data_IF_554904811215
#
_entry.id   IF_554904811215
#
_cell.length_a   1.000
_cell.length_b   1.000
_cell.length_c   1.000
_cell.angle_alpha   90.00
_cell.angle_beta   90.00
_cell.angle_gamma   90.00
#
_symmetry.space_group_name_H-M   'P 1'
#
loop_
_entity.id
_entity.type
_entity.pdbx_description
1 polymer ?
#
# COMPACT_ATOMS: atom_id res chain seq x y z
N UNK A 1 -12.60 -28.04 -13.47
CA UNK A 1 -12.19 -26.51 -12.67
C UNK A 1 -12.97 -25.59 -12.79
N UNK A 2 -13.75 -25.16 -12.08
CA UNK A 2 -14.57 -23.92 -12.21
C UNK A 2 -13.78 -22.93 -12.14
N UNK A 3 -13.04 -21.86 -13.78
CA UNK A 3 -12.56 -20.69 -12.96
C UNK A 3 -13.76 -19.25 -12.89
N UNK A 4 -14.07 -18.98 -11.03
CA UNK A 4 -14.61 -18.41 -11.22
C UNK A 4 -14.25 -16.65 -11.29
N UNK A 5 -14.81 -16.43 -12.66
CA UNK A 5 -14.41 -15.13 -13.34
C UNK A 5 -14.51 -14.05 -12.31
N UNK A 6 -14.08 -13.21 -11.03
CA UNK A 6 -13.98 -11.84 -10.56
C UNK A 6 -14.54 -10.89 -11.58
N UNK A 7 -15.53 -10.45 -11.37
CA UNK A 7 -16.04 -9.12 -11.37
C UNK A 7 -15.32 -8.31 -10.81
N UNK A 8 -14.87 -7.31 -11.80
CA UNK A 8 -14.51 -6.14 -11.38
C UNK A 8 -15.90 -4.84 -12.02
N UNK A 9 -16.18 -4.28 -11.06
CA UNK A 9 -17.39 -3.46 -11.09
C UNK A 9 -17.28 -2.12 -11.43
N UNK A 10 -15.42 -1.85 -10.59
CA UNK A 10 -15.07 -0.55 -9.73
C UNK A 10 -13.79 -0.19 -10.37
N UNK A 11 -13.46 0.78 -11.09
CA UNK A 11 -11.83 0.76 -11.29
C UNK A 11 -11.15 1.84 -10.26
N UNK A 12 -10.21 1.18 -9.75
CA UNK A 12 -9.70 2.43 -8.39
C UNK A 12 -8.62 3.44 -9.77
N UNK A 13 -9.33 4.68 -9.50
CA UNK A 13 -8.62 5.46 -9.48
C UNK A 13 -7.65 6.36 -8.85
N UNK A 14 -6.64 7.05 -8.70
CA UNK A 14 -5.72 8.34 -8.03
C UNK A 14 -5.71 9.75 -9.07
N UNK A 15 -6.00 10.21 -8.19
CA UNK A 15 -6.85 12.05 -8.60
C UNK A 15 -5.97 12.68 -7.71
N UNK A 16 -5.60 13.77 -8.60
CA UNK A 16 -4.54 15.19 -7.87
C UNK A 16 -6.37 15.78 -7.74
N UNK A 17 -6.22 16.04 -6.47
CA UNK A 17 -7.63 17.11 -6.15
C UNK A 17 -6.82 18.54 -6.25
N UNK A 18 -7.36 19.65 -6.23
CA UNK A 18 -7.42 20.96 -5.90
C UNK A 18 -6.45 21.51 -7.21
N UNK A 19 -6.46 21.13 -8.28
CA UNK A 19 -5.02 21.10 -9.81
C UNK A 19 -5.80 22.82 -10.56
N UNK A 20 -7.39 23.47 -9.78
CA UNK A 20 -7.69 24.42 -10.41
C UNK A 20 -7.25 25.48 -9.74
N UNK A 21 -6.83 25.44 -8.65
CA UNK A 21 -6.26 26.90 -7.80
C UNK A 21 -4.78 27.02 -7.63
N UNK A 22 -4.58 28.59 -8.46
CA UNK A 22 -3.03 28.22 -8.60
C UNK A 22 -2.67 28.75 -6.97
N UNK A 23 -1.59 27.82 -6.34
CA UNK A 23 -0.78 28.54 -5.03
C UNK A 23 -1.58 27.07 -4.31
N UNK A 24 -2.49 26.38 -4.25
CA UNK A 24 -3.03 25.64 -3.57
C UNK A 24 -2.14 24.26 -3.14
N UNK A 25 -2.19 23.42 -2.37
CA UNK A 25 -1.54 22.81 -2.26
C UNK A 25 -2.04 21.57 -2.76
N UNK A 26 -1.52 20.36 -3.75
CA UNK A 26 -2.39 19.59 -4.96
C UNK A 26 -2.00 18.09 -3.89
N UNK A 27 -3.49 17.53 -3.27
CA UNK A 27 -3.56 16.23 -2.45
C UNK A 27 -3.64 15.18 -3.91
N UNK A 28 -2.91 14.18 -3.90
CA UNK A 28 -3.13 13.12 -4.35
C UNK A 28 -4.29 12.01 -3.53
N UNK A 29 -5.37 11.28 -4.06
CA UNK A 29 -6.41 10.91 -3.57
C UNK A 29 -7.19 9.96 -4.29
N UNK A 30 -7.57 8.79 -3.86
CA UNK A 30 -8.18 7.44 -4.35
C UNK A 30 -9.98 7.46 -4.58
N UNK A 31 -9.79 7.29 -5.70
CA UNK A 31 -11.31 7.01 -5.87
C UNK A 31 -11.70 5.61 -6.15
N UNK A 32 -13.30 5.41 -6.44
CA UNK A 32 -13.67 4.08 -7.25
C UNK A 32 -14.75 4.59 -8.00
N UNK A 33 -14.58 4.41 -9.25
CA UNK A 33 -15.63 4.78 -9.81
C UNK A 33 -16.12 3.11 -10.99
N UNK A 34 -17.18 3.12 -11.32
CA UNK A 34 -17.81 2.10 -11.71
C UNK A 34 -17.50 2.06 -13.06
N UNK A 35 -17.04 0.58 -13.53
CA UNK A 35 -16.24 -0.07 -14.79
C UNK A 35 -17.05 -0.15 -15.90
N UNK A 36 -18.50 -0.11 -15.83
CA UNK A 36 -19.62 0.03 -17.05
C UNK A 36 -19.46 1.65 -17.36
N UNK A 37 -19.11 2.66 -17.01
CA UNK A 37 -19.29 3.79 -17.34
C UNK A 37 -18.72 4.17 -18.92
N UNK A 38 -19.69 4.52 -19.92
CA UNK A 38 -18.86 4.79 -21.07
C UNK A 38 -17.98 5.96 -21.09
N UNK A 39 -16.55 5.77 -21.62
CA UNK A 39 -15.56 6.20 -21.61
C UNK A 39 -15.56 8.13 -21.36
N UNK A 40 -16.51 8.20 -22.24
CA UNK A 40 -16.83 10.18 -22.10
C UNK A 40 -17.44 10.14 -21.06
N UNK A 41 -18.05 9.72 -20.33
CA UNK A 41 -19.08 9.60 -19.09
C UNK A 41 -18.05 9.50 -18.09
N UNK A 42 -17.09 8.40 -17.98
CA UNK A 42 -15.95 7.94 -17.35
C UNK A 42 -14.88 9.72 -17.33
N UNK A 43 -14.41 10.20 -18.29
CA UNK A 43 -13.44 11.51 -18.57
C UNK A 43 -14.50 12.35 -17.91
N UNK A 44 -15.58 12.96 -17.93
CA UNK A 44 -16.17 13.90 -17.22
C UNK A 44 -16.15 13.68 -15.93
N UNK A 45 -17.08 12.70 -15.54
CA UNK A 45 -16.61 12.05 -13.99
C UNK A 45 -15.33 12.34 -13.41
N UNK A 46 -14.20 11.99 -13.90
CA UNK A 46 -13.02 12.32 -13.63
C UNK A 46 -12.26 13.86 -13.64
N UNK A 47 -12.59 14.68 -14.51
CA UNK A 47 -12.89 16.08 -14.63
C UNK A 47 -13.54 16.37 -13.37
N UNK A 48 -14.39 16.44 -12.69
CA UNK A 48 -15.59 16.58 -12.05
C UNK A 48 -14.80 16.57 -10.58
N UNK A 49 -14.02 15.51 -10.48
CA UNK A 49 -13.67 15.18 -8.93
C UNK A 49 -11.95 15.67 -9.11
N UNK A 50 -11.68 16.57 -10.12
CA UNK A 50 -10.27 17.08 -10.00
C UNK A 50 -10.55 18.26 -10.03
N UNK A 51 -11.80 18.99 -9.82
CA UNK A 51 -12.34 20.07 -9.79
C UNK A 51 -12.23 20.96 -11.03
N UNK A 52 -12.12 20.02 -11.96
CA UNK A 52 -12.01 20.88 -13.47
C UNK A 52 -13.20 20.62 -14.28
N UNK A 53 -13.63 22.31 -14.75
CA UNK A 53 -14.82 22.05 -15.88
C UNK A 53 -15.01 21.52 -16.77
N UNK A 54 -15.72 20.50 -16.71
CA UNK A 54 -15.55 19.00 -18.16
C UNK A 54 -15.65 20.24 -19.53
N UNK A 55 -16.48 21.19 -19.40
CA UNK A 55 -17.15 22.21 -20.46
C UNK A 55 -15.77 22.44 -21.14
N UNK A 56 -14.46 22.48 -20.68
CA UNK A 56 -12.94 22.79 -20.97
C UNK A 56 -12.19 22.45 -21.64
N UNK A 57 -11.96 22.36 -22.73
CA UNK A 57 -10.68 21.43 -23.02
C UNK A 57 -9.17 21.45 -21.66
N UNK A 58 -9.03 20.28 -21.43
CA UNK A 58 -7.99 20.21 -19.99
C UNK A 58 -7.57 18.86 -20.98
N UNK A 59 -6.40 19.14 -20.81
CA UNK A 59 -5.10 17.83 -21.43
C UNK A 59 -4.87 17.30 -19.81
N UNK A 60 -5.56 15.51 -20.05
CA UNK A 60 -5.16 14.87 -18.72
C UNK A 60 -4.36 13.76 -19.43
N UNK A 61 -3.25 13.36 -18.49
CA UNK A 61 -2.48 12.60 -18.76
C UNK A 61 -3.13 10.84 -17.77
N UNK A 62 -2.52 9.76 -18.11
CA UNK A 62 -3.18 8.09 -17.27
C UNK A 62 -2.31 7.50 -17.50
N UNK A 63 -1.39 6.79 -16.01
CA UNK A 63 -0.37 6.31 -16.18
C UNK A 63 -1.58 4.89 -15.68
N UNK A 64 -1.23 3.58 -15.31
CA UNK A 64 -1.31 2.44 -15.28
C UNK A 64 -1.12 1.95 -14.14
N UNK A 65 -0.51 2.26 -12.70
CA UNK A 65 -0.19 1.40 -11.14
C UNK A 65 -0.38 0.54 -11.06
N UNK A 66 0.57 -0.66 -10.60
CA UNK A 66 1.98 -0.28 -10.34
C UNK A 66 2.66 -0.14 -12.39
N UNK A 67 3.19 0.31 -12.14
CA UNK A 67 4.15 0.96 -13.90
C UNK A 67 5.25 1.33 -12.80
N UNK A 68 6.47 1.88 -13.52
CA UNK A 68 7.93 2.33 -13.40
C UNK A 68 7.55 3.88 -13.54
N UNK A 69 8.33 4.36 -12.07
CA UNK A 69 7.85 5.80 -12.05
C UNK A 69 8.63 6.56 -13.03
N UNK A 70 9.18 6.65 -13.83
CA UNK A 70 10.28 7.19 -14.99
C UNK A 70 9.08 7.12 -16.62
N UNK A 71 8.02 6.01 -16.10
CA UNK A 71 7.06 6.16 -17.42
C UNK A 71 6.01 7.28 -17.74
N UNK A 72 6.52 8.46 -18.99
CA UNK A 72 5.65 9.34 -19.08
C UNK A 72 4.07 9.13 -18.99
N UNK A 73 3.64 10.00 -18.67
CA UNK A 73 1.97 10.05 -18.50
C UNK A 73 1.26 10.32 -19.93
N UNK A 74 0.80 8.78 -20.29
CA UNK A 74 -0.17 9.19 -21.63
C UNK A 74 -1.39 9.73 -21.58
N UNK A 75 -1.64 11.21 -22.99
CA UNK A 75 -2.75 11.47 -23.12
C UNK A 75 -3.80 11.22 -23.92
N UNK A 76 -5.23 11.48 -23.09
CA UNK A 76 -5.89 11.28 -23.73
C UNK A 76 -6.73 12.45 -24.56
N UNK A 77 -5.93 11.95 -26.20
CA UNK A 77 -6.14 12.47 -26.99
C UNK A 77 -7.94 12.27 -27.72
N UNK A 78 -8.18 11.20 -27.26
CA UNK A 78 -9.42 10.71 -28.21
C UNK A 78 -10.27 9.86 -27.15
N UNK A 79 -11.34 9.75 -27.42
CA UNK A 79 -12.33 8.80 -26.79
C UNK A 79 -11.94 7.23 -26.86
N UNK A 80 -11.22 6.79 -27.82
CA UNK A 80 -10.33 5.43 -27.80
C UNK A 80 -9.14 5.23 -26.70
N UNK A 81 -8.32 5.96 -26.39
CA UNK A 81 -7.36 6.34 -25.26
C UNK A 81 -8.11 5.82 -23.73
N UNK A 82 -9.31 6.77 -23.63
CA UNK A 82 -9.55 6.73 -22.66
C UNK A 82 -10.45 5.20 -22.28
N UNK A 83 -11.36 4.79 -23.34
CA UNK A 83 -11.14 3.31 -23.66
C UNK A 83 -10.07 1.92 -23.33
N UNK A 84 -9.48 2.59 -24.04
CA UNK A 84 -7.69 1.90 -23.87
C UNK A 84 -7.30 1.51 -22.39
N UNK A 85 -7.25 2.98 -21.86
CA UNK A 85 -6.95 3.09 -20.69
C UNK A 85 -7.80 2.16 -19.38
N UNK A 86 -9.44 2.46 -19.58
CA UNK A 86 -10.18 1.56 -19.01
C UNK A 86 -10.02 -0.41 -18.81
N UNK A 87 -9.71 -0.25 -20.22
CA UNK A 87 -9.98 -1.59 -20.28
C UNK A 87 -8.41 -2.00 -20.15
N UNK A 88 -7.32 -1.77 -20.42
CA UNK A 88 -5.82 -1.81 -19.73
C UNK A 88 -5.96 -2.02 -18.13
N UNK A 89 -6.65 -0.83 -17.53
CA UNK A 89 -6.91 -1.11 -15.79
C UNK A 89 -6.90 -2.21 -15.53
N UNK A 90 -8.53 -2.31 -16.55
CA UNK A 90 -9.56 -3.71 -15.75
C UNK A 90 -9.05 -5.14 -15.98
N UNK A 91 -8.42 -5.38 -17.48
CA UNK A 91 -7.13 -6.56 -17.40
C UNK A 91 -6.16 -6.53 -16.17
N UNK A 92 -5.73 -5.82 -16.60
CA UNK A 92 -4.01 -5.55 -15.44
C UNK A 92 -4.96 -6.19 -13.76
N UNK A 93 -5.98 -5.47 -13.55
CA UNK A 93 -7.16 -5.62 -12.34
C UNK A 93 -7.45 -7.15 -11.89
N UNK A 94 -8.03 -7.72 -13.21
CA UNK A 94 -8.35 -8.57 -13.12
C UNK A 94 -6.76 -10.18 -12.91
N UNK A 95 -6.05 -9.77 -13.43
CA UNK A 95 -4.73 -10.64 -13.70
C UNK A 95 -4.07 -10.24 -12.23
N UNK A 96 -4.27 -9.23 -11.39
CA UNK A 96 -3.60 -8.95 -10.41
C UNK A 96 -4.30 -9.76 -9.06
N UNK A 97 -3.39 -10.80 -8.36
CA UNK A 97 -3.66 -11.45 -7.43
C UNK A 97 -3.71 -10.57 -5.94
N UNK A 98 -2.99 -10.30 -6.23
CA UNK A 98 -1.95 -9.57 -4.19
C UNK A 98 -1.87 -8.05 -5.01
N UNK A 99 -1.89 -7.33 -6.13
CA UNK A 99 -1.26 -5.80 -5.96
C UNK A 99 -2.07 -5.23 -6.47
N UNK A 100 -2.22 -4.02 -5.64
CA UNK A 100 -3.34 -2.69 -5.90
C UNK A 100 -2.96 -2.40 -7.48
N UNK A 101 -3.68 -2.63 -8.61
CA UNK A 101 -3.55 -2.03 -9.85
C UNK A 101 -5.01 -0.56 -9.75
N UNK A 102 -4.03 0.52 -10.12
CA UNK A 102 -4.90 1.86 -10.00
C UNK A 102 -4.40 2.81 -11.16
N UNK A 103 -5.42 3.13 -11.25
CA UNK A 103 -5.32 4.54 -12.63
C UNK A 103 -4.89 5.65 -12.10
N UNK A 104 -3.56 5.61 -12.35
CA UNK A 104 -3.31 7.21 -12.11
C UNK A 104 -3.14 8.24 -13.04
N UNK A 105 -3.77 9.47 -12.68
CA UNK A 105 -4.44 10.44 -13.66
C UNK A 105 -3.54 12.26 -13.59
N UNK A 106 -3.63 12.36 -14.40
CA UNK A 106 -2.30 14.01 -14.04
C UNK A 106 -3.18 14.83 -14.82
N UNK A 107 -3.43 16.81 -14.36
CA UNK A 107 -3.69 17.57 -14.93
C UNK A 107 -2.38 18.31 -15.49
N UNK A 108 -2.53 17.84 -16.63
CA UNK A 108 -1.21 18.46 -17.93
C UNK A 108 -0.92 19.75 -18.10
N UNK A 109 -2.40 20.52 -17.86
CA UNK A 109 -1.84 22.04 -17.66
C UNK A 109 -2.36 22.72 -16.93
N UNK A 110 -2.05 22.04 -15.34
CA UNK A 110 -1.54 22.12 -13.99
C UNK A 110 -0.29 22.46 -14.08
N UNK A 111 0.36 23.93 -14.45
CA UNK A 111 1.84 24.15 -13.70
C UNK A 111 1.61 24.34 -12.48
N UNK A 112 1.97 23.80 -11.39
CA UNK A 112 2.00 24.72 -9.98
C UNK A 112 3.14 25.62 -10.25
N UNK A 113 2.43 26.41 -9.94
CA UNK A 113 2.50 28.73 -10.19
C UNK A 113 4.26 28.31 -9.23
N UNK A 114 5.03 28.59 -10.24
CA UNK A 114 5.78 29.47 -9.57
C UNK A 114 5.53 30.44 -8.78
N UNK A 115 5.04 30.06 -7.51
CA UNK A 115 5.04 31.04 -5.98
C UNK A 115 6.59 30.16 -5.18
N UNK A 116 7.45 31.21 -5.48
CA UNK A 116 8.80 30.83 -5.10
C UNK A 116 9.07 29.46 -5.61
N UNK A 117 9.37 28.84 -6.55
CA UNK A 117 10.77 27.82 -6.51
C UNK A 117 11.95 28.68 -6.20
N UNK A 118 12.08 28.75 -4.74
CA UNK A 118 13.57 28.93 -4.22
C UNK A 118 14.72 28.01 -5.08
N UNK A 119 15.44 28.72 -5.30
CA UNK A 119 16.41 28.00 -6.10
C UNK A 119 17.36 26.57 -5.12
N UNK A 120 16.97 25.46 -5.36
CA UNK A 120 17.89 24.40 -5.20
C UNK A 120 18.68 24.07 -6.15
N UNK A 121 19.35 24.82 -6.74
CA UNK A 121 20.87 24.09 -7.23
C UNK A 121 21.53 23.75 -6.12
N UNK A 122 22.01 22.29 -6.46
CA UNK A 122 23.30 21.17 -6.14
C UNK A 122 24.08 22.22 -5.15
N UNK A 123 24.02 21.94 -3.98
CA UNK A 123 24.56 21.98 -2.92
C UNK A 123 24.86 21.27 -1.66
N UNK A 124 25.55 20.26 -1.99
CA UNK A 124 26.19 19.66 -0.53
C UNK A 124 26.22 20.12 0.76
N UNK A 125 25.19 20.38 2.00
CA UNK A 125 25.76 20.55 3.32
C UNK A 125 24.40 20.07 4.19
N UNK A 126 25.00 19.38 5.33
CA UNK A 126 24.43 19.01 6.75
C UNK A 126 22.88 19.20 6.97
N UNK A 127 22.11 18.28 7.49
CA UNK A 127 20.98 18.29 8.13
C UNK A 127 20.48 18.77 9.15
N UNK A 128 19.23 19.67 9.19
CA UNK A 128 18.95 20.40 10.31
C UNK A 128 17.33 19.72 10.27
N UNK A 129 16.92 19.40 11.08
CA UNK A 129 15.10 19.42 11.04
C UNK A 129 14.19 20.69 10.91
N UNK A 130 13.45 20.43 10.34
CA UNK A 130 12.74 21.43 10.34
C UNK A 130 11.20 21.49 11.08
N UNK A 131 11.53 22.99 11.94
CA UNK A 131 10.75 23.17 13.01
C UNK A 131 9.62 23.53 12.48
N UNK A 132 8.23 22.32 12.98
CA UNK A 132 6.72 22.95 12.72
C UNK A 132 6.48 21.87 12.48
N UNK A 133 6.60 20.37 13.53
CA UNK A 133 5.74 19.51 13.82
C UNK A 133 5.54 19.67 14.75
N UNK A 134 5.68 20.69 15.65
CA UNK A 134 4.76 20.75 17.11
C UNK A 134 3.67 21.20 16.72
N UNK A 135 3.21 22.88 16.01
CA UNK A 135 2.15 23.37 15.79
C UNK A 135 0.81 22.55 15.05
N UNK A 136 1.51 21.14 14.26
CA UNK A 136 0.10 20.65 13.79
C UNK A 136 0.23 19.61 14.80
N UNK A 137 0.54 19.27 15.88
CA UNK A 137 -0.07 18.01 17.00
C UNK A 137 -1.09 18.63 17.54
N UNK A 138 -0.78 20.24 17.64
CA UNK A 138 -1.81 21.20 18.74
C UNK A 138 -2.59 21.41 18.23
N UNK A 139 -2.84 21.38 16.98
CA UNK A 139 -3.88 21.64 15.82
C UNK A 139 -4.69 20.25 16.02
N UNK A 140 -4.35 19.46 16.06
CA UNK A 140 -5.14 18.01 15.97
C UNK A 140 -5.58 17.74 17.26
N UNK A 141 -4.79 18.12 17.98
CA UNK A 141 -5.49 17.90 20.02
C UNK A 141 -6.99 18.68 20.04
N UNK A 142 -6.59 19.89 19.32
CA UNK A 142 -7.96 20.74 19.76
C UNK A 142 -9.17 20.40 18.77
N UNK A 143 -9.01 19.52 17.85
CA UNK A 143 -9.84 19.15 17.02
C UNK A 143 -10.84 17.81 17.54
N UNK A 144 -9.68 17.17 17.96
CA UNK A 144 -10.13 15.83 19.02
C UNK A 144 -11.28 16.03 20.42
N UNK A 145 -10.88 17.13 20.60
CA UNK A 145 -11.53 17.71 22.01
C UNK A 145 -12.77 18.15 21.61
N UNK A 146 -13.02 19.11 20.69
CA UNK A 146 -14.33 19.90 20.15
C UNK A 146 -15.48 18.64 19.25
N UNK A 147 -15.02 17.33 19.42
CA UNK A 147 -16.12 15.99 18.97
C UNK A 147 -16.42 15.24 19.98
N UNK A 148 -16.43 15.75 21.47
CA UNK A 148 -16.90 14.72 22.26
C UNK A 148 -18.04 15.66 23.26
N UNK A 149 -18.56 16.59 22.70
CA UNK A 149 -20.06 17.02 23.49
C UNK A 149 -21.17 16.91 22.09
N UNK A 150 -21.57 15.86 21.79
CA UNK A 150 -23.08 15.55 21.72
C UNK A 150 -23.17 14.54 21.19
N UNK A 151 -23.00 13.47 22.40
CA UNK A 151 -24.01 11.59 21.94
C UNK A 151 -25.45 12.52 22.71
N UNK A 152 -26.41 12.18 22.05
CA UNK A 152 -27.31 10.74 22.41
C UNK A 152 -27.42 9.63 21.68
N UNK A 153 -27.14 8.60 22.52
CA UNK A 153 -27.75 7.34 22.32
C UNK A 153 -28.95 7.00 20.67
N UNK A 154 -28.33 6.74 20.02
CA UNK A 154 -28.96 5.29 18.72
C UNK A 154 -28.33 3.91 18.46
N UNK A 155 -28.79 3.96 18.81
CA UNK A 155 -28.52 1.68 18.56
C UNK A 155 -28.97 1.45 17.56
N UNK A 156 -28.01 1.20 16.33
CA UNK A 156 -28.39 -0.19 15.60
C UNK A 156 -27.43 -0.31 14.16
N UNK A 157 -26.28 -1.31 14.59
CA UNK A 157 -26.19 -2.20 13.86
C UNK A 157 -25.72 -2.17 12.63
N UNK A 158 -24.42 -1.65 12.06
CA UNK A 158 -23.49 -1.47 10.63
C UNK A 158 -22.52 -3.02 11.02
N UNK A 159 -23.28 -4.06 10.06
CA UNK A 159 -21.90 -4.94 9.87
C UNK A 159 -21.16 -4.84 8.95
N UNK A 160 -19.92 -4.82 9.53
CA UNK A 160 -18.37 -4.39 8.32
C UNK A 160 -18.34 -5.97 8.46
N UNK A 161 -18.52 -6.03 7.17
CA UNK A 161 -18.12 -7.47 6.12
C UNK A 161 -16.24 -7.55 5.75
N UNK A 162 -15.80 -7.90 7.04
CA UNK A 162 -14.52 -8.04 6.87
C UNK A 162 -14.19 -9.30 5.78
N UNK A 163 -13.47 -8.71 4.56
CA UNK A 163 -12.93 -9.74 3.42
C UNK A 163 -11.58 -10.40 4.39
N UNK A 164 -12.22 -11.58 5.27
CA UNK A 164 -10.92 -12.47 5.74
C UNK A 164 -10.47 -13.16 4.55
N UNK A 165 -9.60 -12.32 3.80
CA UNK A 165 -8.86 -13.70 2.62
C UNK A 165 -7.95 -14.59 3.69
N UNK A 166 -8.40 -15.63 4.08
CA UNK A 166 -7.46 -16.64 5.07
C UNK A 166 -7.31 -17.82 3.35
N UNK A 167 -5.86 -16.81 2.83
CA UNK A 167 -5.18 -18.10 1.97
C UNK A 167 -4.22 -18.39 3.27
N UNK A 168 -4.89 -19.87 3.54
CA UNK A 168 -4.76 -21.17 4.46
C UNK A 168 -3.40 -21.82 3.84
N UNK A 169 -2.14 -20.95 3.50
CA UNK A 169 -1.18 -21.35 3.30
C UNK A 169 -0.07 -21.64 4.49
N UNK A 170 -0.14 -22.03 5.38
CA UNK A 170 0.38 -23.13 6.33
C UNK A 170 2.46 -21.98 6.12
N UNK A 171 2.09 -21.10 6.03
CA UNK A 171 3.27 -20.56 5.56
C UNK A 171 4.69 -20.27 7.37
N UNK A 172 5.50 -21.16 7.30
CA UNK A 172 6.61 -21.70 8.16
C UNK A 172 6.83 -20.60 9.29
N UNK A 173 5.56 -20.75 10.42
CA UNK A 173 5.59 -19.71 11.49
C UNK A 173 6.49 -19.18 12.16
N UNK A 174 7.22 -18.16 11.74
CA UNK A 174 8.60 -17.30 12.36
C UNK A 174 8.40 -17.55 13.68
N UNK A 175 9.03 -18.29 14.27
CA UNK A 175 9.52 -18.36 16.28
C UNK A 175 9.97 -17.11 16.55
N UNK A 176 9.63 -17.05 17.86
CA UNK A 176 10.18 -15.41 18.54
C UNK A 176 11.48 -15.65 18.62
N UNK A 177 12.01 -16.64 19.15
CA UNK A 177 13.27 -17.04 19.01
C UNK A 177 13.93 -16.99 18.25
N UNK A 178 13.77 -17.07 16.90
CA UNK A 178 14.60 -16.92 15.90
C UNK A 178 14.97 -15.14 15.52
N UNK A 179 13.96 -14.62 15.59
CA UNK A 179 13.79 -12.56 15.77
C UNK A 179 14.49 -12.67 16.86
N UNK A 180 14.44 -13.13 17.92
CA UNK A 180 15.26 -12.59 19.30
C UNK A 180 16.87 -12.72 18.69
N UNK A 181 17.14 -14.35 18.74
CA UNK A 181 18.42 -14.69 17.75
C UNK A 181 18.88 -13.35 16.99
N UNK A 182 18.69 -13.43 15.96
CA UNK A 182 18.23 -12.74 14.66
C UNK A 182 18.72 -11.25 15.19
N UNK A 183 18.67 -10.42 16.14
CA UNK A 183 18.57 -9.05 16.61
C UNK A 183 20.07 -9.14 17.90
N UNK A 184 20.01 -9.99 18.27
CA UNK A 184 21.65 -10.44 19.43
C UNK A 184 22.40 -10.19 18.36
N UNK A 185 22.57 -11.30 17.42
CA UNK A 185 23.49 -10.75 16.39
C UNK A 185 24.27 -9.84 16.12
N UNK A 186 22.74 -8.61 15.72
CA UNK A 186 22.90 -7.37 15.33
C UNK A 186 23.76 -6.36 16.56
N UNK A 187 23.23 -6.84 17.59
CA UNK A 187 23.25 -6.02 19.08
C UNK A 187 23.36 -6.83 20.43
N UNK A 188 24.64 -7.64 20.39
CA UNK A 188 24.87 -8.14 21.20
C UNK A 188 24.62 -7.91 23.07
N UNK A 189 24.86 -6.33 22.99
CA UNK A 189 24.84 -5.50 24.27
C UNK A 189 23.45 -5.50 24.12
N UNK A 190 22.16 -5.56 23.68
CA UNK A 190 20.63 -5.41 24.52
C UNK A 190 20.74 -6.66 25.19
N UNK A 191 21.61 -8.11 24.75
CA UNK A 191 20.94 -9.18 25.01
C UNK A 191 19.54 -9.20 24.99
N UNK A 192 18.67 -9.44 23.74
CA UNK A 192 17.61 -9.95 23.60
C UNK A 192 17.08 -11.47 24.26
N UNK A 193 17.95 -12.39 23.90
CA UNK A 193 17.38 -13.69 24.05
C UNK A 193 16.68 -13.80 25.43
N UNK A 194 17.15 -12.73 26.68
CA UNK A 194 16.38 -12.90 28.24
C UNK A 194 15.28 -12.35 28.05
N UNK A 195 14.83 -12.14 27.08
CA UNK A 195 13.06 -11.68 27.02
C UNK A 195 12.33 -12.50 26.29
N UNK A 196 12.73 -13.74 26.01
CA UNK A 196 12.29 -15.30 25.72
C UNK A 196 10.82 -15.60 26.52
N UNK A 197 11.06 -15.37 27.64
CA UNK A 197 10.77 -16.46 28.40
C UNK A 197 9.27 -16.12 28.89
N UNK A 198 9.57 -14.21 29.14
CA UNK A 198 8.54 -13.10 29.43
C UNK A 198 7.48 -13.12 28.31
N UNK A 199 8.26 -13.48 27.08
CA UNK A 199 7.17 -13.26 25.76
C UNK A 199 6.24 -14.39 25.73
N UNK A 200 7.12 -15.42 26.04
CA UNK A 200 6.22 -17.02 26.04
C UNK A 200 5.05 -16.99 26.96
N UNK A 201 5.50 -16.74 28.52
CA UNK A 201 4.70 -16.61 28.98
C UNK A 201 3.03 -16.01 29.12
N UNK A 202 3.23 -15.00 28.13
CA UNK A 202 2.39 -13.69 27.57
C UNK A 202 1.56 -14.30 26.85
N UNK A 203 2.00 -15.57 25.92
CA UNK A 203 1.62 -16.18 24.71
C UNK A 203 2.09 -15.67 23.24
N UNK A 204 3.27 -14.91 23.62
CA UNK A 204 3.77 -14.30 22.21
C UNK A 204 4.83 -15.30 21.62
N UNK A 205 4.39 -16.67 21.50
CA UNK A 205 5.70 -17.59 20.88
C UNK A 205 5.90 -17.44 19.03
N UNK A 206 5.16 -16.81 18.96
CA UNK A 206 5.40 -16.26 17.19
C UNK A 206 5.09 -15.02 16.83
N UNK A 207 6.09 -14.57 15.71
CA UNK A 207 6.27 -13.14 15.78
C UNK A 207 5.35 -12.36 15.24
N UNK A 208 4.14 -12.90 14.54
CA UNK A 208 3.22 -12.64 14.30
C UNK A 208 2.24 -11.68 15.77
N UNK A 209 2.29 -12.29 16.20
CA UNK A 209 1.36 -12.34 17.47
C UNK A 209 1.99 -10.90 18.65
N UNK A 210 3.52 -10.84 18.21
CA UNK A 210 4.35 -9.75 18.21
C UNK A 210 3.82 -8.30 18.39
N UNK A 211 2.79 -8.36 17.01
CA UNK A 211 3.34 -6.98 16.11
C UNK A 211 1.66 -6.57 16.88
N UNK A 212 0.69 -7.01 17.57
CA UNK A 212 -0.36 -7.16 18.24
C UNK A 212 -0.49 -6.16 19.02
N UNK A 213 0.52 -5.92 19.94
CA UNK A 213 0.90 -5.51 21.55
C UNK A 213 1.68 -3.97 21.24
N UNK A 214 1.30 -3.39 21.83
CA UNK A 214 1.44 -1.53 21.98
C UNK A 214 2.85 -1.93 22.61
N UNK A 215 3.79 -0.30 22.50
CA UNK A 215 4.62 -0.22 22.84
C UNK A 215 4.74 -0.06 24.88
N UNK A 216 3.62 -0.11 25.15
CA UNK A 216 3.96 0.65 26.17
C UNK A 216 3.56 -0.84 27.12
N UNK A 217 2.78 -1.81 26.48
CA UNK A 217 2.91 -2.90 26.82
C UNK A 217 3.84 -3.87 26.99
N UNK A 218 4.92 -3.61 26.19
CA UNK A 218 6.23 -4.19 26.43
C UNK A 218 6.98 -3.75 27.44
N UNK A 219 6.68 -2.43 27.64
CA UNK A 219 7.68 -1.84 28.72
C UNK A 219 7.46 -2.46 29.90
N UNK A 220 6.17 -2.83 30.22
CA UNK A 220 4.94 -3.04 31.63
C UNK A 220 5.22 -4.50 31.60
N UNK A 221 4.53 -5.22 30.94
CA UNK A 221 4.85 -6.52 31.13
C UNK A 221 5.45 -7.53 30.81
N UNK A 222 6.60 -7.03 30.43
CA UNK A 222 7.35 -8.08 29.53
C UNK A 222 9.01 -7.35 30.13
N UNK A 223 8.83 -5.63 30.50
CA UNK A 223 10.08 -5.21 31.65
C UNK A 223 11.17 -4.98 30.38
N UNK A 224 10.80 -4.88 28.94
CA UNK A 224 11.39 -4.11 28.08
C UNK A 224 12.16 -2.87 27.60
N UNK A 225 13.35 -2.28 27.96
CA UNK A 225 13.53 -1.32 28.15
C UNK A 225 12.99 -0.52 26.66
N UNK A 226 12.30 1.00 26.66
CA UNK A 226 11.74 1.07 25.62
C UNK A 226 12.72 1.79 24.29
N UNK A 227 13.63 1.60 24.51
CA UNK A 227 14.97 1.87 23.41
C UNK A 227 15.12 0.55 22.48
N UNK A 228 14.66 -0.79 23.30
CA UNK A 228 15.00 -1.68 22.67
C UNK A 228 13.35 -2.32 22.36
N UNK A 229 12.60 -1.68 22.60
CA UNK A 229 11.12 -2.70 21.88
C UNK A 229 10.68 -1.94 20.49
N UNK A 230 11.61 -1.04 20.09
CA UNK A 230 10.86 -0.20 18.59
C UNK A 230 11.83 -0.98 17.53
N UNK A 231 13.32 -1.13 18.26
CA UNK A 231 14.08 -2.11 17.08
C UNK A 231 13.93 -3.64 17.05
N UNK A 232 13.12 -4.35 18.11
CA UNK A 232 12.89 -5.45 18.00
C UNK A 232 11.57 -5.73 17.01
N UNK A 233 10.53 -4.91 17.42
CA UNK A 233 9.19 -4.43 16.42
C UNK A 233 9.30 -4.35 14.80
N UNK A 234 10.61 -3.34 14.93
CA UNK A 234 10.70 -3.45 13.06
C UNK A 234 11.96 -4.68 12.57
N UNK A 235 12.62 -5.22 13.44
CA UNK A 235 13.08 -6.59 13.23
C UNK A 235 12.16 -7.86 13.04
N UNK A 236 10.69 -7.78 13.74
CA UNK A 236 9.63 -8.71 13.15
C UNK A 236 9.05 -8.36 12.04
N UNK A 237 8.64 -7.00 11.64
CA UNK A 237 8.37 -6.74 10.38
C UNK A 237 9.10 -6.75 9.27
N UNK A 238 10.58 -6.97 9.71
CA UNK A 238 11.35 -7.08 8.35
C UNK A 238 11.50 -8.77 8.16
N UNK A 239 11.58 -9.19 8.95
CA UNK A 239 12.00 -10.80 8.63
C UNK A 239 10.21 -11.24 8.26
N UNK A 240 9.30 -11.22 8.55
CA UNK A 240 7.87 -10.66 8.32
C UNK A 240 7.96 -11.38 6.70
N UNK A 241 8.07 -9.92 6.38
CA UNK A 241 8.41 -9.73 4.88
C UNK A 241 9.21 -10.06 4.09
N UNK A 242 10.29 -10.19 4.71
CA UNK A 242 11.32 -11.42 3.69
C UNK A 242 11.13 -12.65 3.74
N UNK A 243 10.21 -13.92 4.62
CA UNK A 243 10.02 -14.91 4.53
C UNK A 243 8.77 -14.96 3.70
N UNK A 244 7.96 -14.16 3.76
CA UNK A 244 6.79 -13.86 2.43
C UNK A 244 6.96 -13.61 1.07
N UNK A 245 8.38 -12.64 0.77
CA UNK A 245 8.92 -12.64 0.05
C UNK A 245 9.50 -14.03 -0.48
N UNK A 246 10.33 -14.46 0.52
CA UNK A 246 10.75 -16.10 -0.19
C UNK A 246 9.84 -17.19 -0.78
N UNK A 247 9.04 -17.50 0.18
CA UNK A 247 7.56 -18.35 0.15
C UNK A 247 7.34 -18.00 -1.38
N UNK A 248 7.05 -16.99 -1.92
CA UNK A 248 6.46 -16.81 -3.06
C UNK A 248 7.58 -17.02 -4.07
N UNK A 249 8.89 -16.81 -3.92
CA UNK A 249 9.89 -17.37 -4.99
C UNK A 249 10.58 -18.90 -5.23
N UNK A 250 10.05 -19.15 -3.80
CA UNK A 250 10.35 -21.14 -3.93
C UNK A 250 8.77 -21.17 -4.53
N UNK A 251 7.74 -21.20 -4.45
CA UNK A 251 6.51 -21.26 -5.45
C UNK A 251 7.02 -20.96 -7.02
N UNK A 252 7.72 -19.72 -7.12
CA UNK A 252 7.15 -20.02 -8.99
C UNK A 252 8.30 -20.68 -9.26
N UNK A 253 9.90 -20.64 -8.42
CA UNK A 253 10.87 -21.73 -9.18
C UNK A 253 9.96 -23.52 -9.21
N UNK A 254 9.39 -23.74 -8.84
CA UNK A 254 9.12 -25.30 -8.39
C UNK A 254 7.72 -25.69 -9.23
N UNK A 255 7.46 -24.20 -9.73
CA UNK A 255 6.47 -24.18 -11.32
C UNK A 255 7.26 -24.26 -12.26
N UNK A 256 8.48 -24.16 -12.44
CA UNK A 256 9.41 -23.63 -13.83
C UNK A 256 10.03 -24.99 -13.69
N UNK A 257 9.87 -26.14 -12.73
CA UNK A 257 10.90 -27.31 -13.11
C UNK A 257 10.14 -28.62 -13.31
N UNK A 258 8.52 -28.79 -13.42
CA UNK A 258 7.70 -29.63 -14.01
C UNK A 258 7.52 -29.87 -14.77
N UNK A 259 7.86 -28.97 -15.84
CA UNK A 259 7.41 -29.27 -17.49
C UNK A 259 8.28 -29.96 -18.34
N UNK A 260 9.32 -30.29 -18.01
CA UNK A 260 10.07 -30.86 -18.76
C UNK A 260 10.87 -32.65 -18.37
N UNK A 261 9.87 -33.32 -18.20
CA UNK A 261 10.66 -34.75 -18.24
C UNK A 261 9.11 -35.72 -18.62
N UNK A 262 9.15 -36.31 -19.74
CA UNK A 262 8.03 -36.88 -20.33
C UNK A 262 8.91 -37.74 -21.83
N UNK A 263 9.24 -38.71 -21.43
CA UNK A 263 10.17 -39.57 -22.51
C UNK A 263 9.10 -40.06 -23.30
N UNK A 264 9.37 -39.50 -24.61
CA UNK A 264 8.87 -39.63 -26.14
C UNK A 264 9.48 -41.20 -26.13
N UNK A 265 9.30 -42.12 -26.16
CA UNK A 265 9.99 -43.24 -26.63
C UNK A 265 9.82 -43.74 -28.01
N UNK A 266 10.59 -43.53 -29.12
CA UNK A 266 10.19 -43.83 -30.36
C UNK A 266 10.01 -45.25 -31.04
N UNK A 267 8.77 -45.62 -31.09
CA UNK A 267 8.09 -46.32 -31.76
C UNK A 267 8.58 -47.15 -33.20
N UNK A 268 9.20 -47.96 -32.73
CA UNK A 268 9.93 -49.08 -34.05
C UNK A 268 8.71 -49.22 -35.05
N UNK A 269 8.77 -48.91 -36.49
CA UNK A 269 7.71 -48.94 -37.71
C UNK A 269 9.13 -50.01 -38.24
N UNK A 270 8.87 -51.63 -38.29
CA UNK A 270 9.19 -52.42 -39.17
C UNK A 270 7.65 -53.00 -40.52
#
# INVERSE_FOLDING_TARGET
>A
MVTTSRSIEQISVLLPINTTRDGEQVIQASFKIPSNLPPLEFLRQVQRLMGVDPDKPVRIGYRVVPSNKSEPFVRFETEEDVANAMMSTLTRMKRAVSRTVQLELSNLDYKPGTAASSTSANGTKKNEPPKSQSAFQDELRICREKLHYASPSASSESSSSSNEDESDAEGESLSISEVLAALDMKQPASHYPKYQDALTAQGVVYARSALDFSVKWYVQEIKMPEGLVRPFLRQVQTMLRKRHRQSRENTDRHKRVRIGNENIDPVLLA
#
